data_IF_798807862298
#
_entry.id   IF_798807862298
#
_cell.length_a   1.000
_cell.length_b   1.000
_cell.length_c   1.000
_cell.angle_alpha   90.00
_cell.angle_beta   90.00
_cell.angle_gamma   90.00
#
_symmetry.space_group_name_H-M   'P 1'
#
loop_
_entity.id
_entity.type
_entity.pdbx_description
1 polymer ?
#
# COMPACT_ATOMS: atom_id res chain seq x y z
N UNK A 1 -10.30 9.69 -10.33
CA UNK A 1 -11.30 9.70 -9.14
C UNK A 1 -9.82 9.38 -7.70
N UNK A 2 -9.13 9.62 -6.85
CA UNK A 2 -8.63 8.98 -6.19
C UNK A 2 -9.28 7.79 -5.59
N UNK A 3 -8.68 6.60 -4.82
CA UNK A 3 -8.88 5.59 -3.94
C UNK A 3 -9.57 6.20 -2.70
N UNK A 4 -10.86 5.82 -2.68
CA UNK A 4 -11.29 6.04 -0.84
C UNK A 4 -10.80 5.20 -0.15
N UNK A 5 -10.76 5.55 0.94
CA UNK A 5 -9.82 4.77 2.60
C UNK A 5 -10.40 3.69 2.81
N UNK A 6 -11.56 3.27 2.43
CA UNK A 6 -12.52 1.90 2.27
C UNK A 6 -12.29 1.20 1.28
N UNK A 7 -12.10 1.86 -0.11
CA UNK A 7 -11.84 0.81 -1.41
C UNK A 7 -10.42 0.20 -1.07
N UNK A 8 -9.39 1.25 -0.45
CA UNK A 8 -7.92 0.70 -0.04
C UNK A 8 -8.13 -0.40 0.77
N UNK A 9 -9.04 -0.44 2.03
CA UNK A 9 -9.06 -1.10 3.14
C UNK A 9 -9.42 -2.78 2.30
N UNK A 10 -10.61 -2.65 1.55
CA UNK A 10 -11.21 -3.74 0.82
C UNK A 10 -9.68 -4.86 -0.02
N UNK A 11 -8.80 -3.30 -0.96
CA UNK A 11 -7.98 -4.05 -1.77
C UNK A 11 -7.17 -4.84 -0.82
N UNK A 12 -6.53 -4.26 0.20
CA UNK A 12 -5.66 -5.37 1.42
C UNK A 12 -6.35 -6.16 1.58
N UNK A 13 -7.63 -6.34 2.21
CA UNK A 13 -8.55 -7.64 2.42
C UNK A 13 -8.69 -8.43 1.68
N UNK A 14 -8.65 -8.16 0.10
CA UNK A 14 -8.64 -9.35 -0.62
C UNK A 14 -7.26 -9.46 -1.65
N UNK A 15 -6.35 -9.71 -1.13
CA UNK A 15 -5.42 -9.98 -1.24
C UNK A 15 -4.89 -11.41 -0.38
N UNK A 16 -4.33 -12.40 -1.39
CA UNK A 16 -3.43 -13.57 -0.65
C UNK A 16 -2.98 -13.24 0.37
N UNK A 17 -3.30 -14.11 1.70
CA UNK A 17 -1.83 -13.93 2.43
C UNK A 17 -2.34 -12.51 3.71
N UNK A 18 -4.13 -11.62 3.48
CA UNK A 18 -4.17 -11.19 4.09
C UNK A 18 -4.19 -11.20 5.69
N UNK A 19 -4.43 -12.31 5.77
CA UNK A 19 -4.64 -12.76 7.62
C UNK A 19 -3.45 -12.49 7.85
N UNK A 20 -2.39 -12.75 7.26
CA UNK A 20 -0.72 -12.68 7.84
C UNK A 20 -0.70 -10.86 8.31
N UNK A 21 -1.23 -10.02 7.80
CA UNK A 21 -0.93 -8.98 8.08
C UNK A 21 -1.73 -8.30 9.01
N UNK A 22 -3.09 -8.89 9.42
CA UNK A 22 -3.16 -8.96 11.07
C UNK A 22 -2.71 -9.67 12.00
N UNK A 23 -1.85 -9.93 11.85
CA UNK A 23 -0.83 -11.12 13.03
C UNK A 23 -1.23 -12.76 13.31
N UNK A 24 -1.16 -13.38 13.54
CA UNK A 24 -0.90 -14.87 14.20
C UNK A 24 0.02 -15.25 14.28
N UNK A 25 -0.14 -16.30 15.29
CA UNK A 25 -0.11 -17.29 16.43
C UNK A 25 0.57 -16.51 17.46
N UNK A 26 0.29 -15.34 18.01
CA UNK A 26 0.23 -14.13 18.79
C UNK A 26 0.94 -12.57 18.65
N UNK A 27 1.66 -13.11 17.52
CA UNK A 27 2.37 -11.86 16.77
C UNK A 27 1.70 -10.86 16.75
N UNK A 28 2.69 -9.58 16.85
CA UNK A 28 1.80 -8.02 16.78
C UNK A 28 1.03 -8.19 14.68
N UNK A 29 0.21 -7.45 14.61
CA UNK A 29 -0.17 -6.78 13.29
C UNK A 29 0.85 -6.46 12.61
N UNK A 30 1.05 -6.33 11.21
CA UNK A 30 1.85 -5.65 10.51
C UNK A 30 1.01 -4.05 10.28
N UNK A 31 1.86 -3.24 9.89
CA UNK A 31 1.46 -1.78 9.87
C UNK A 31 0.94 -1.65 8.67
N UNK A 32 -0.49 -2.12 8.57
CA UNK A 32 -1.43 -1.77 7.02
C UNK A 32 -1.83 -0.36 7.39
N UNK A 33 -1.93 0.45 8.44
CA UNK A 33 -2.26 1.81 8.48
C UNK A 33 -1.50 2.73 7.14
N UNK A 34 -0.05 2.52 7.48
CA UNK A 34 0.90 2.68 6.21
C UNK A 34 0.64 2.54 5.09
N UNK A 35 0.17 1.01 4.96
CA UNK A 35 -0.14 0.79 3.48
C UNK A 35 -1.27 1.12 2.85
N UNK A 36 -2.33 1.56 4.06
CA UNK A 36 -3.33 2.14 3.53
C UNK A 36 -2.88 3.46 2.73
N UNK A 37 -2.26 4.33 3.62
CA UNK A 37 -1.46 5.69 2.99
C UNK A 37 -0.64 5.50 1.82
N UNK A 38 0.13 4.42 1.86
CA UNK A 38 0.80 4.84 0.74
C UNK A 38 -0.21 4.45 -0.35
N UNK A 39 -1.20 3.54 -0.36
CA UNK A 39 -2.40 3.39 -1.31
C UNK A 39 -2.92 4.56 -1.73
N UNK A 40 -3.38 5.29 -0.98
CA UNK A 40 -4.67 6.40 -1.07
C UNK A 40 -3.25 7.56 -1.87
N UNK A 41 -1.72 7.49 -1.21
CA UNK A 41 -0.83 8.47 -1.81
C UNK A 41 -0.53 8.31 -3.57
N UNK A 42 -0.35 6.73 -3.55
CA UNK A 42 -0.36 6.51 -4.92
C UNK A 42 -1.41 6.75 -5.72
N UNK A 43 -2.64 6.61 -5.42
CA UNK A 43 -3.98 6.80 -6.07
C UNK A 43 -3.91 8.33 -6.57
N UNK A 44 -3.39 9.38 -5.26
CA UNK A 44 -3.41 10.82 -5.89
C UNK A 44 -2.29 11.15 -6.92
N UNK A 45 -1.61 10.62 -6.69
CA UNK A 45 -0.11 11.03 -8.19
C UNK A 45 -1.06 10.78 -8.99
N UNK A 46 -1.49 9.06 -9.52
CA UNK A 46 -2.42 9.14 -10.87
C UNK A 46 -3.09 9.33 -11.21
N UNK A 47 -4.10 10.42 -10.16
CA UNK A 47 -5.36 11.25 -10.64
C UNK A 47 -5.00 12.17 -10.58
N UNK A 48 -3.43 13.14 -10.36
CA UNK A 48 -3.41 14.25 -10.16
C UNK A 48 -2.29 14.48 -11.33
N UNK A 49 -1.39 13.45 -12.20
CA UNK A 49 -0.71 13.29 -12.94
C UNK A 49 -1.06 12.29 -13.93
N UNK A 50 -1.73 13.06 -15.17
CA UNK A 50 -2.11 11.68 -16.16
C UNK A 50 -1.26 11.47 -17.22
N UNK A 51 0.12 12.50 -16.93
CA UNK A 51 1.46 12.05 -18.07
C UNK A 51 1.92 10.46 -17.20
N UNK A 52 1.73 10.10 -15.80
CA UNK A 52 2.30 8.76 -15.38
C UNK A 52 1.29 7.64 -15.93
N UNK A 53 1.58 6.91 -16.15
CA UNK A 53 1.02 5.24 -16.52
C UNK A 53 1.00 4.41 -15.49
N UNK A 54 2.45 3.74 -15.24
CA UNK A 54 2.31 3.11 -13.87
C UNK A 54 2.84 3.43 -12.39
N UNK A 55 2.77 3.02 -11.54
CA UNK A 55 4.01 3.60 -10.43
C UNK A 55 4.52 2.09 -10.38
N UNK A 56 5.21 1.43 -9.89
CA UNK A 56 5.90 0.30 -9.16
C UNK A 56 6.56 -0.09 -8.01
N UNK A 57 6.11 -0.06 -6.81
CA UNK A 57 6.02 -0.27 -5.57
C UNK A 57 6.70 -1.53 -5.20
N UNK A 58 8.14 -1.88 -5.35
CA UNK A 58 8.89 -3.10 -5.36
C UNK A 58 10.06 -3.33 -5.40
N UNK A 59 10.88 -3.55 -3.64
CA UNK A 59 9.81 -4.28 -2.84
C UNK A 59 9.12 -3.02 -2.12
N UNK A 60 8.48 -2.98 -0.98
CA UNK A 60 7.28 -2.11 -0.08
C UNK A 60 7.79 -3.44 0.91
N UNK A 61 8.53 -3.12 1.86
CA UNK A 61 9.17 -3.90 3.36
C UNK A 61 8.15 -3.07 4.23
N UNK A 62 7.32 -3.71 4.89
CA UNK A 62 6.44 -3.70 6.02
C UNK A 62 6.71 -3.92 7.19
N UNK A 63 7.00 -3.32 8.09
CA UNK A 63 6.95 -3.74 9.83
C UNK A 63 6.19 -3.98 10.14
N UNK A 64 5.87 -3.96 11.58
CA UNK A 64 4.60 -4.14 12.72
C UNK A 64 4.04 -3.15 12.97
N UNK A 65 2.62 -2.96 13.38
CA UNK A 65 2.18 -1.67 13.77
C UNK A 65 3.07 -0.80 14.53
N UNK A 66 2.51 0.36 13.99
CA UNK A 66 3.14 1.35 14.53
C UNK A 66 4.76 1.89 14.31
N UNK A 67 5.58 0.97 13.60
CA UNK A 67 6.91 1.24 13.38
C UNK A 67 6.63 1.46 11.86
N UNK A 68 5.88 1.13 10.76
CA UNK A 68 6.11 1.90 9.70
C UNK A 68 6.15 1.01 8.16
N UNK A 69 6.84 1.36 7.45
CA UNK A 69 6.79 0.46 5.85
C UNK A 69 8.66 1.46 5.19
N UNK A 70 9.15 0.79 4.70
CA UNK A 70 10.15 1.09 3.78
C UNK A 70 9.96 1.15 2.45
N UNK A 71 10.05 1.78 1.31
CA UNK A 71 10.35 1.65 0.50
C UNK A 71 11.42 1.33 -0.13
N UNK A 72 11.73 0.34 -1.13
CA UNK A 72 13.48 0.08 -1.50
C UNK A 72 13.79 0.54 -2.87
N UNK A 73 12.79 0.51 -3.59
CA UNK A 73 12.34 0.67 -5.06
C UNK A 73 10.96 1.30 -5.65
N UNK A 74 11.70 2.06 -6.54
CA UNK A 74 9.86 2.46 -6.93
C UNK A 74 10.35 3.02 -8.69
N UNK A 75 9.58 2.77 -9.51
CA UNK A 75 9.37 2.59 -10.63
C UNK A 75 8.28 3.19 -11.54
N UNK A 76 8.62 4.35 -12.08
CA UNK A 76 7.48 5.16 -12.64
C UNK A 76 7.55 5.15 -14.08
N UNK A 77 6.61 4.73 -15.05
CA UNK A 77 6.55 4.98 -16.11
C UNK A 77 5.56 5.85 -16.68
N UNK A 78 6.00 6.64 -17.44
CA UNK A 78 4.35 8.24 -18.39
C UNK A 78 4.60 7.21 -19.52
N UNK A 79 3.39 8.11 -20.33
CA UNK A 79 3.27 7.82 -21.55
C UNK A 79 4.06 8.05 -22.88
#
# INVERSE_FOLDING_TARGET
MPVAREVAVEMIEGLTGSAILKGIRGQDPYDTDVLIDAILKVSLILDTHPEVKTIDINPLILYRKGEGAKIVDVKIEVF
#
